data_IF_271435279303
#
_entry.id   IF_271435279303
#
_cell.length_a   1.000
_cell.length_b   1.000
_cell.length_c   1.000
_cell.angle_alpha   90.00
_cell.angle_beta   90.00
_cell.angle_gamma   90.00
#
_symmetry.space_group_name_H-M   'P 1'
#
loop_
_entity.id
_entity.type
_entity.pdbx_description
1 polymer ?
#
# COMPACT_ATOMS: atom_id res chain seq x y z
N UNK A 1 -19.30 -22.93 27.65
CA UNK A 1 -19.49 -21.49 27.08
C UNK A 1 -19.29 -21.86 25.13
N UNK A 2 -20.56 -21.79 24.33
CA UNK A 2 -20.23 -22.08 23.11
C UNK A 2 -20.24 -20.89 22.71
N UNK A 3 -18.87 -21.22 21.89
CA UNK A 3 -18.22 -20.25 21.01
C UNK A 3 -18.92 -20.61 19.66
N UNK A 4 -19.65 -19.58 19.73
CA UNK A 4 -20.43 -19.05 18.40
C UNK A 4 -19.18 -19.43 17.27
N UNK A 5 -19.17 -20.10 16.59
CA UNK A 5 -18.51 -20.45 15.07
C UNK A 5 -17.45 -19.18 14.54
N UNK A 6 -18.07 -18.02 14.24
CA UNK A 6 -17.88 -16.66 13.81
C UNK A 6 -17.43 -15.53 15.02
N UNK A 7 -17.14 -15.55 16.28
CA UNK A 7 -16.93 -14.95 17.76
C UNK A 7 -15.77 -13.74 17.11
N UNK A 8 -15.68 -12.70 16.75
CA UNK A 8 -14.85 -12.03 16.40
C UNK A 8 -14.27 -11.83 15.24
N UNK A 9 -14.79 -12.55 14.42
CA UNK A 9 -14.33 -12.71 12.42
C UNK A 9 -14.28 -11.68 12.09
N UNK A 10 -15.35 -11.28 11.63
CA UNK A 10 -15.98 -10.38 11.05
C UNK A 10 -15.52 -8.87 11.81
N UNK A 11 -15.36 -9.16 13.00
CA UNK A 11 -14.58 -8.01 13.47
C UNK A 11 -12.91 -7.60 13.25
N UNK A 12 -12.44 -8.68 13.11
CA UNK A 12 -11.12 -8.55 12.65
C UNK A 12 -10.64 -8.49 11.29
N UNK A 13 -11.83 -8.73 10.46
CA UNK A 13 -12.25 -8.68 8.89
C UNK A 13 -12.21 -7.17 8.88
N UNK A 14 -13.13 -6.24 9.26
CA UNK A 14 -13.30 -4.85 9.62
C UNK A 14 -11.73 -4.01 9.52
N UNK A 15 -11.32 -4.61 11.25
CA UNK A 15 -10.40 -3.77 11.73
C UNK A 15 -9.12 -3.79 11.05
N UNK A 16 -8.37 -5.56 10.13
CA UNK A 16 -7.90 -5.55 9.25
C UNK A 16 -8.04 -4.77 7.53
N UNK A 17 -9.49 -4.55 7.25
CA UNK A 17 -9.30 -3.70 5.69
C UNK A 17 -9.57 -2.58 6.53
N UNK A 18 -9.53 -1.46 7.68
CA UNK A 18 -9.72 0.07 7.89
C UNK A 18 -7.88 0.05 7.76
N UNK A 19 -6.88 -0.86 8.37
CA UNK A 19 -5.77 -0.77 8.82
C UNK A 19 -4.94 -0.65 7.27
N UNK A 20 -5.32 -1.54 6.58
CA UNK A 20 -4.76 -2.17 5.37
C UNK A 20 -5.15 -0.50 4.68
N UNK A 21 -6.42 0.37 4.40
CA UNK A 21 -7.16 0.92 3.91
C UNK A 21 -6.66 2.48 4.12
N UNK A 22 -6.22 2.59 6.05
CA UNK A 22 -5.13 3.36 6.41
C UNK A 22 -4.21 3.73 5.99
N UNK A 23 -3.22 2.29 5.69
CA UNK A 23 -1.63 1.98 4.69
C UNK A 23 -1.72 2.36 3.63
N UNK A 24 -3.04 2.41 2.50
CA UNK A 24 -3.13 2.30 1.07
C UNK A 24 -3.30 3.91 0.82
N UNK A 25 -3.07 5.15 1.75
CA UNK A 25 -3.12 5.94 1.76
C UNK A 25 -1.55 6.98 1.71
N UNK A 26 -0.77 5.73 2.41
CA UNK A 26 0.73 6.56 2.81
C UNK A 26 1.25 6.58 1.42
N UNK A 27 1.27 5.93 0.36
CA UNK A 27 1.93 6.51 -1.04
C UNK A 27 1.67 7.73 -1.60
N UNK A 28 0.48 8.66 -1.22
CA UNK A 28 0.57 10.04 -1.59
C UNK A 28 0.64 10.78 -0.53
N UNK A 29 1.13 10.24 0.60
CA UNK A 29 1.91 11.49 1.61
C UNK A 29 3.78 11.28 0.87
N UNK A 30 4.31 9.94 0.86
CA UNK A 30 5.12 9.92 0.56
C UNK A 30 5.79 10.47 -0.96
N UNK A 31 5.03 10.35 -2.13
CA UNK A 31 5.19 11.02 -3.25
C UNK A 31 4.77 12.55 -2.98
N UNK A 32 4.63 13.14 -2.36
CA UNK A 32 4.15 14.49 -2.30
C UNK A 32 5.63 14.56 -1.41
N UNK A 33 6.30 14.33 -0.37
CA UNK A 33 7.34 14.57 0.14
C UNK A 33 8.68 14.59 -0.67
N UNK A 34 8.99 13.24 -1.21
CA UNK A 34 9.84 13.33 -2.57
C UNK A 34 9.60 14.50 -3.94
N UNK A 35 7.96 15.00 -4.04
CA UNK A 35 8.22 16.09 -4.91
C UNK A 35 9.13 17.00 -4.44
N UNK A 36 9.11 17.45 -3.09
CA UNK A 36 9.98 18.86 -3.04
C UNK A 36 11.31 18.54 -3.14
N UNK A 37 11.98 17.34 -3.37
CA UNK A 37 13.25 17.11 -3.90
C UNK A 37 13.80 16.68 -5.07
N UNK A 38 12.82 16.81 -6.16
CA UNK A 38 12.90 16.42 -7.18
C UNK A 38 12.30 17.04 -8.30
N UNK A 39 13.88 17.52 -9.22
CA UNK A 39 13.12 18.64 -10.32
C UNK A 39 12.10 17.89 -11.20
N UNK A 40 11.18 19.03 -11.59
CA UNK A 40 10.21 18.23 -12.35
C UNK A 40 10.80 19.09 -13.85
N UNK A 41 10.65 18.21 -14.98
CA UNK A 41 11.48 19.24 -16.55
C UNK A 41 10.41 19.87 -16.79
N UNK A 42 10.66 21.08 -17.52
CA UNK A 42 9.81 22.00 -17.97
C UNK A 42 8.55 21.37 -19.30
N UNK A 43 8.03 21.82 -19.53
CA UNK A 43 6.86 21.30 -20.35
C UNK A 43 7.74 21.61 -21.98
N UNK A 44 8.63 22.34 -21.78
CA UNK A 44 9.73 22.33 -23.30
C UNK A 44 10.52 21.63 -23.31
N UNK A 45 11.47 20.88 -22.25
CA UNK A 45 12.32 20.07 -21.93
C UNK A 45 11.52 18.42 -22.10
N UNK A 46 10.01 18.39 -21.55
CA UNK A 46 9.48 17.13 -22.36
C UNK A 46 9.49 17.28 -23.27
N UNK A 47 8.59 18.15 -24.29
CA UNK A 47 8.32 18.30 -25.90
C UNK A 47 9.87 17.99 -26.55
N UNK A 48 10.94 18.07 -25.46
CA UNK A 48 12.55 17.46 -26.55
C UNK A 48 12.81 15.86 -26.21
N UNK A 49 12.50 15.95 -24.83
CA UNK A 49 13.02 14.77 -24.36
C UNK A 49 12.45 14.33 -22.80
N UNK A 50 11.78 12.85 -22.36
CA UNK A 50 11.16 12.90 -21.37
C UNK A 50 12.11 11.71 -20.67
N UNK A 51 12.95 11.58 -21.41
CA UNK A 51 13.93 10.10 -20.70
C UNK A 51 14.34 10.74 -19.18
N UNK A 52 14.33 12.01 -19.02
CA UNK A 52 14.78 12.19 -17.23
C UNK A 52 13.28 12.40 -17.04
N UNK A 53 12.12 12.37 -17.03
CA UNK A 53 11.07 11.63 -16.64
C UNK A 53 10.85 10.53 -15.99
N UNK A 54 11.21 9.07 -17.46
CA UNK A 54 11.21 7.64 -17.00
C UNK A 54 12.01 7.16 -16.58
N UNK A 55 13.56 7.86 -17.10
CA UNK A 55 14.70 7.27 -16.33
C UNK A 55 15.31 7.38 -15.31
N UNK A 56 14.43 8.58 -14.42
CA UNK A 56 14.99 9.12 -12.86
C UNK A 56 14.10 9.63 -12.23
N UNK A 57 12.64 10.30 -12.50
CA UNK A 57 11.63 10.69 -11.85
C UNK A 57 10.83 9.69 -11.34
N UNK A 58 10.51 8.55 -12.74
CA UNK A 58 9.26 7.79 -12.66
C UNK A 58 9.93 6.31 -11.88
N UNK A 59 11.19 5.78 -11.76
CA UNK A 59 11.62 5.03 -10.88
C UNK A 59 11.85 5.14 -9.38
N UNK A 60 12.16 6.74 -9.09
CA UNK A 60 12.18 7.10 -7.55
C UNK A 60 11.32 7.37 -7.33
N UNK A 61 9.70 7.52 -7.91
CA UNK A 61 8.59 7.55 -7.05
C UNK A 61 7.97 6.53 -7.37
N UNK A 62 8.23 5.78 -7.96
CA UNK A 62 7.23 4.35 -8.14
C UNK A 62 8.13 3.88 -6.65
N UNK A 63 9.67 3.51 -6.83
CA UNK A 63 10.21 2.65 -5.89
C UNK A 63 9.56 3.07 -4.43
N UNK A 64 9.97 4.70 -4.36
CA UNK A 64 8.98 4.88 -2.91
C UNK A 64 7.88 4.89 -2.66
N UNK A 65 6.68 5.29 -3.69
CA UNK A 65 5.41 4.64 -3.23
C UNK A 65 5.48 3.26 -3.08
N UNK A 66 5.92 2.42 -3.35
CA UNK A 66 5.68 0.84 -3.36
C UNK A 66 6.30 0.53 -1.79
N UNK A 67 7.54 0.86 -1.87
CA UNK A 67 8.52 0.72 -0.76
C UNK A 67 7.48 1.69 0.69
N UNK A 68 6.92 2.14 0.85
CA UNK A 68 5.79 3.28 1.37
C UNK A 68 5.10 2.08 1.86
N UNK A 69 3.80 1.47 0.34
CA UNK A 69 2.60 1.18 0.50
C UNK A 69 3.30 -0.89 1.47
N UNK A 70 4.16 -1.02 1.07
CA UNK A 70 4.35 -2.30 1.78
C UNK A 70 4.45 -2.54 2.95
N UNK A 71 5.04 -1.52 3.57
CA UNK A 71 5.88 -1.07 5.24
C UNK A 71 4.82 -0.36 5.39
N UNK A 72 3.86 0.55 5.18
CA UNK A 72 2.22 0.81 6.14
C UNK A 72 1.48 -0.26 5.71
N UNK A 73 1.30 -1.42 5.52
CA UNK A 73 1.13 -2.47 5.49
C UNK A 73 1.44 -2.94 6.54
N UNK A 74 2.28 -3.37 6.86
CA UNK A 74 3.40 -3.90 7.79
C UNK A 74 2.73 -3.94 9.56
N UNK A 75 3.13 -2.10 9.14
CA UNK A 75 3.00 -1.65 10.66
C UNK A 75 1.87 -1.11 10.81
N UNK A 76 0.69 -1.03 9.93
CA UNK A 76 -0.88 -0.41 10.60
C UNK A 76 -1.51 -2.09 11.17
N UNK A 77 -0.94 -3.07 10.01
CA UNK A 77 -1.22 -4.33 10.69
C UNK A 77 -0.80 -4.90 12.18
N UNK A 78 -0.02 -4.58 12.25
CA UNK A 78 1.25 -5.02 13.52
C UNK A 78 0.23 -3.97 14.29
N UNK A 79 0.20 -2.76 14.58
CA UNK A 79 -0.30 -2.63 15.70
C UNK A 79 -1.66 -2.57 15.61
N UNK A 80 -2.57 -3.09 15.17
CA UNK A 80 -3.73 -3.78 14.83
C UNK A 80 -3.72 -5.13 16.13
N UNK A 81 -2.69 -6.17 15.43
CA UNK A 81 -2.64 -7.37 15.70
C UNK A 81 -1.75 -7.27 17.45
N UNK A 82 -1.48 -6.42 17.58
CA UNK A 82 -0.87 -6.16 18.96
C UNK A 82 -2.21 -5.92 19.91
N UNK A 83 -2.41 -4.61 19.58
CA UNK A 83 -3.98 -3.78 20.53
C UNK A 83 -5.25 -5.41 20.36
N UNK A 84 -5.35 -5.82 19.51
CA UNK A 84 -6.30 -7.40 19.47
C UNK A 84 -5.72 -8.80 20.37
N UNK A 85 -4.39 -8.63 20.23
CA UNK A 85 -4.03 -9.77 21.37
C UNK A 85 -3.66 -9.56 22.88
N UNK A 86 -3.46 -8.12 22.90
CA UNK A 86 -2.83 -7.63 23.92
C UNK A 86 -4.93 -7.26 24.61
N UNK A 87 -5.79 -7.18 24.07
CA UNK A 87 -7.36 -7.20 24.80
C UNK A 87 -7.69 -8.73 24.65
N UNK A 88 -7.10 -9.42 23.63
CA UNK A 88 -8.11 -10.79 23.74
C UNK A 88 -7.51 -11.61 24.46
N UNK A 89 -6.25 -11.36 24.91
CA UNK A 89 -5.09 -12.56 25.57
C UNK A 89 -5.15 -14.05 25.11
N UNK A 90 -5.58 -14.16 23.86
CA UNK A 90 -5.36 -15.68 23.21
C UNK A 90 -4.65 -15.56 22.19
N UNK A 91 -3.79 -16.40 21.65
CA UNK A 91 -3.59 -16.28 20.25
C UNK A 91 -4.53 -16.77 19.15
N UNK A 92 -4.79 -16.18 18.13
CA UNK A 92 -5.64 -16.64 16.88
C UNK A 92 -5.12 -17.75 16.21
N UNK A 93 -6.35 -18.52 16.02
CA UNK A 93 -5.88 -19.62 15.01
C UNK A 93 -5.03 -19.66 13.89
N UNK A 94 -4.24 -19.90 13.00
CA UNK A 94 -3.37 -19.55 11.79
C UNK A 94 -4.24 -19.31 10.69
N UNK A 95 -4.86 -20.34 10.20
CA UNK A 95 -6.03 -20.49 9.54
C UNK A 95 -7.10 -18.82 9.46
N UNK A 96 -7.44 -19.10 10.75
CA UNK A 96 -8.47 -17.37 10.52
C UNK A 96 -7.91 -16.39 10.50
N UNK A 97 -6.59 -16.08 10.73
CA UNK A 97 -5.18 -14.73 10.50
C UNK A 97 -5.29 -14.86 8.92
N UNK A 98 -4.87 -15.58 8.35
CA UNK A 98 -4.66 -15.78 6.99
C UNK A 98 -5.92 -15.16 6.37
N UNK A 99 -6.96 -16.30 6.51
CA UNK A 99 -8.24 -16.10 5.84
C UNK A 99 -8.80 -14.51 5.73
N UNK A 100 -8.80 -13.87 7.17
CA UNK A 100 -9.14 -13.10 7.52
C UNK A 100 -8.29 -11.45 7.03
N UNK A 101 -6.52 -11.69 6.45
CA UNK A 101 -5.79 -10.96 6.06
C UNK A 101 -5.89 -11.33 4.74
N UNK A 102 -6.09 -12.36 4.25
CA UNK A 102 -6.57 -12.31 2.68
C UNK A 102 -7.35 -11.53 2.17
N UNK A 103 -8.85 -12.14 2.39
CA UNK A 103 -10.17 -11.12 2.31
C UNK A 103 -9.60 -9.42 2.43
N UNK A 104 -9.48 -8.92 3.53
CA UNK A 104 -9.30 -7.87 4.36
C UNK A 104 -8.50 -7.29 2.92
N UNK A 105 -7.25 -8.07 2.65
CA UNK A 105 -6.16 -7.55 0.88
C UNK A 105 -6.82 -7.44 -0.28
N UNK A 106 -8.14 -8.40 -0.56
CA UNK A 106 -8.61 -8.57 -1.64
C UNK A 106 -9.53 -7.49 -1.79
N UNK A 107 -10.32 -7.39 -0.91
CA UNK A 107 -10.85 -5.88 -0.56
C UNK A 107 -10.21 -4.11 -1.01
N UNK A 108 -8.93 -4.56 -0.29
CA UNK A 108 -8.11 -3.28 -0.69
C UNK A 108 -7.92 -3.30 -2.17
N UNK A 109 -7.17 -4.26 -2.68
CA UNK A 109 -7.10 -4.71 -3.86
C UNK A 109 -8.56 -4.36 -4.81
N UNK A 110 -9.36 -4.46 -5.00
CA UNK A 110 -10.98 -4.27 -5.26
C UNK A 110 -10.71 -2.31 -5.54
N UNK A 111 -11.21 -1.70 -3.83
CA UNK A 111 -10.95 -0.59 -4.00
C UNK A 111 -9.81 0.11 -4.26
N UNK A 112 -8.64 -0.25 -4.30
CA UNK A 112 -7.60 0.41 -5.08
C UNK A 112 -7.40 0.66 -6.32
N UNK A 113 -8.19 -0.18 -7.20
CA UNK A 113 -8.30 -0.78 -8.64
C UNK A 113 -9.50 0.04 -9.15
N UNK A 114 -10.76 0.22 -8.29
CA UNK A 114 -11.68 0.96 -8.31
C UNK A 114 -11.57 2.51 -8.17
N UNK A 115 -10.52 2.77 -7.28
CA UNK A 115 -10.35 4.23 -6.87
C UNK A 115 -9.52 4.67 -8.33
N UNK A 116 -8.48 3.81 -9.04
CA UNK A 116 -7.13 3.66 -9.87
C UNK A 116 -8.34 3.99 -10.94
N UNK A 117 -9.48 3.59 -11.23
CA UNK A 117 -10.11 3.40 -12.53
C UNK A 117 -10.71 4.96 -12.92
N UNK A 118 -10.76 5.96 -11.62
CA UNK A 118 -11.72 7.29 -12.36
C UNK A 118 -11.34 8.16 -13.60
N UNK A 119 -9.77 7.83 -13.98
CA UNK A 119 -9.83 7.92 -15.16
C UNK A 119 -8.11 7.87 -16.37
N UNK A 120 -7.60 6.77 -16.29
CA UNK A 120 -8.31 5.13 -16.35
C UNK A 120 -6.49 4.77 -15.54
N UNK A 121 -6.43 4.75 -13.89
CA UNK A 121 -5.24 4.67 -13.20
C UNK A 121 -4.73 5.89 -13.23
N UNK A 122 -4.86 6.68 -12.97
CA UNK A 122 -4.49 8.37 -12.83
C UNK A 122 -5.17 8.67 -10.72
N UNK A 123 -5.58 7.77 -10.47
CA UNK A 123 -6.46 7.81 -9.24
C UNK A 123 -5.35 7.71 -8.06
N UNK A 124 -5.81 8.46 -6.90
CA UNK A 124 -4.66 9.03 -5.83
C UNK A 124 -4.16 7.47 -5.43
N UNK A 125 -5.12 6.30 -5.37
CA UNK A 125 -4.62 4.84 -4.85
C UNK A 125 -4.37 4.37 -6.06
N UNK A 126 -3.91 4.77 -7.24
CA UNK A 126 -3.34 3.75 -8.54
C UNK A 126 -1.77 4.60 -8.70
N UNK A 127 -1.90 5.51 -7.93
CA UNK A 127 -0.51 5.80 -7.85
C UNK A 127 1.18 5.08 -8.04
N UNK A 128 0.80 4.30 -7.20
CA UNK A 128 1.54 3.35 -6.68
C UNK A 128 2.04 1.96 -7.67
N UNK A 129 0.87 1.64 -8.98
CA UNK A 129 1.16 1.22 -9.73
C UNK A 129 1.48 1.51 -11.12
N UNK A 130 0.87 2.79 -11.23
CA UNK A 130 1.15 3.58 -12.49
C UNK A 130 2.47 3.49 -12.61
N UNK A 131 3.56 4.14 -11.85
CA UNK A 131 4.84 4.45 -12.19
C UNK A 131 5.77 2.88 -13.10
N UNK A 132 5.43 1.82 -12.05
CA UNK A 132 6.08 0.44 -12.45
C UNK A 132 5.56 0.25 -14.27
N UNK A 133 4.28 0.81 -14.15
CA UNK A 133 3.51 0.43 -15.44
C UNK A 133 4.21 1.12 -16.34
N UNK A 134 4.12 2.30 -16.15
CA UNK A 134 4.80 3.91 -17.00
C UNK A 134 6.05 3.42 -17.35
N UNK A 135 6.90 2.76 -16.90
CA UNK A 135 8.43 2.16 -17.03
C UNK A 135 8.53 1.23 -18.20
N UNK A 136 7.73 0.39 -17.45
CA UNK A 136 7.32 -0.93 -18.32
C UNK A 136 7.15 -1.05 -20.29
N UNK A 137 6.52 -0.07 -19.92
CA UNK A 137 5.61 0.53 -21.31
C UNK A 137 6.46 1.20 -22.42
N UNK A 138 7.24 2.02 -21.30
CA UNK A 138 8.74 2.73 -22.01
C UNK A 138 9.38 1.74 -22.79
N UNK A 139 9.86 0.62 -21.54
CA UNK A 139 11.05 -0.06 -21.88
C UNK A 139 10.59 -1.01 -23.17
N UNK A 140 9.12 -1.35 -23.21
CA UNK A 140 8.29 -2.27 -24.43
C UNK A 140 7.92 -1.38 -25.56
N UNK A 141 8.32 -0.04 -25.69
CA UNK A 141 8.02 0.97 -26.88
C UNK A 141 6.38 0.82 -26.88
N UNK A 142 5.75 0.75 -25.65
CA UNK A 142 4.44 1.19 -26.22
C UNK A 142 4.23 2.96 -25.85
N UNK A 143 5.38 3.31 -25.31
CA UNK A 143 5.72 4.64 -25.29
C UNK A 143 6.55 5.25 -25.97
N UNK A 144 6.44 6.30 -26.79
CA UNK A 144 8.14 6.74 -26.98
C UNK A 144 8.62 7.94 -26.39
N UNK A 145 9.36 7.90 -25.29
CA UNK A 145 10.01 8.72 -24.66
C UNK A 145 10.83 10.03 -25.20
N UNK A 146 11.13 9.59 -26.13
CA UNK A 146 11.26 10.65 -27.21
C UNK A 146 11.01 11.45 -28.22
N UNK A 147 9.60 10.94 -27.89
CA UNK A 147 8.25 12.15 -28.59
C UNK A 147 6.61 11.41 -27.88
N UNK A 148 6.60 12.42 -27.25
CA UNK A 148 5.46 11.95 -25.92
C UNK A 148 4.58 13.10 -26.40
N UNK A 149 4.49 13.87 -27.14
CA UNK A 149 3.92 15.25 -27.74
C UNK A 149 2.63 14.59 -28.20
N UNK A 150 2.32 13.04 -28.21
CA UNK A 150 1.28 12.52 -29.06
C UNK A 150 0.66 11.94 -28.49
N UNK A 151 1.27 12.27 -27.00
CA UNK A 151 0.48 10.94 -25.81
C UNK A 151 0.08 12.38 -24.79
N UNK A 152 0.46 13.67 -24.69
CA UNK A 152 0.30 14.61 -24.02
C UNK A 152 -1.49 14.65 -23.84
N UNK A 153 -2.13 14.90 -23.06
CA UNK A 153 -3.31 15.39 -22.90
C UNK A 153 -3.20 17.29 -22.66
N UNK A 154 -4.20 17.56 -22.84
CA UNK A 154 -3.88 19.11 -22.84
C UNK A 154 -4.14 19.34 -21.41
N UNK A 155 -4.71 18.70 -20.25
CA UNK A 155 -4.19 18.71 -18.69
C UNK A 155 -3.32 18.28 -18.21
N UNK A 156 -2.35 17.60 -19.14
CA UNK A 156 -0.73 17.64 -18.75
C UNK A 156 -0.17 18.70 -18.62
N UNK A 157 -0.58 19.71 -19.39
CA UNK A 157 -0.15 20.59 -19.94
C UNK A 157 -0.15 22.02 -19.10
N UNK A 158 -1.30 22.14 -18.29
CA UNK A 158 -1.83 22.96 -17.26
C UNK A 158 -1.47 22.35 -16.24
N UNK A 159 -1.25 21.13 -15.32
CA UNK A 159 -0.86 20.94 -14.15
C UNK A 159 0.53 20.16 -14.36
N UNK A 160 1.75 20.89 -13.73
CA UNK A 160 3.12 20.59 -13.08
C UNK A 160 3.30 18.87 -12.47
N UNK A 161 2.54 17.99 -12.98
CA UNK A 161 2.29 16.42 -12.16
C UNK A 161 3.44 15.93 -12.70
N UNK A 162 3.76 14.94 -11.61
CA UNK A 162 4.74 13.97 -11.89
C UNK A 162 4.13 12.38 -12.86
N UNK A 163 2.70 12.92 -13.72
CA UNK A 163 1.75 11.36 -14.38
C UNK A 163 1.55 12.11 -15.49
N UNK A 164 1.55 11.26 -16.71
CA UNK A 164 1.12 12.15 -18.22
C UNK A 164 -0.09 11.18 -18.48
N UNK A 165 -1.55 11.74 -17.98
CA UNK A 165 -2.35 10.86 -18.16
C UNK A 165 -2.85 10.35 -19.30
N UNK A 166 -1.97 11.18 -20.74
CA UNK A 166 -2.52 10.73 -22.10
C UNK A 166 -2.14 9.61 -22.54
N UNK A 167 -1.02 8.72 -21.81
CA UNK A 167 -0.53 7.22 -21.94
C UNK A 167 -1.60 6.27 -21.09
N UNK A 168 -2.10 6.60 -19.98
CA UNK A 168 -3.34 5.35 -19.46
C UNK A 168 -4.04 4.73 -20.17
N UNK A 169 -4.58 4.76 -21.11
CA UNK A 169 -5.03 3.77 -21.85
C UNK A 169 -3.83 3.01 -22.27
N UNK A 170 -2.99 3.06 -22.49
CA UNK A 170 -2.20 2.21 -23.03
C UNK A 170 -1.14 1.53 -21.84
N UNK A 171 -1.32 1.51 -20.91
CA UNK A 171 -0.92 0.98 -19.52
C UNK A 171 -1.72 0.25 -18.56
N UNK A 172 -3.29 -0.29 -19.15
CA UNK A 172 -4.31 -0.53 -18.45
C UNK A 172 -3.61 -2.12 -18.21
N UNK A 173 -3.10 -3.17 -19.21
CA UNK A 173 -2.35 -4.04 -19.07
C UNK A 173 -1.62 -4.83 -17.93
N UNK A 174 -0.45 -3.78 -17.92
CA UNK A 174 0.84 -3.23 -17.18
C UNK A 174 0.06 -3.20 -15.98
N UNK A 175 -0.78 -2.29 -15.53
CA UNK A 175 -1.47 -1.71 -13.68
C UNK A 175 -2.18 -3.22 -13.67
N UNK A 176 -2.88 -3.77 -14.01
CA UNK A 176 -3.35 -4.72 -13.55
C UNK A 176 -2.14 -6.09 -13.30
N UNK A 177 -1.67 -6.05 -13.49
CA UNK A 177 -0.33 -7.26 -13.51
C UNK A 177 0.50 -6.44 -12.33
N UNK A 178 0.64 -5.31 -12.24
CA UNK A 178 1.58 -4.73 -11.33
C UNK A 178 0.98 -4.57 -9.97
N UNK A 179 -0.42 -4.51 -9.98
CA UNK A 179 -1.23 -3.95 -9.06
C UNK A 179 -1.56 -5.66 -8.29
N UNK A 180 -1.52 -6.46 -9.15
CA UNK A 180 -1.59 -7.69 -8.36
C UNK A 180 -0.44 -8.19 -7.77
N UNK A 181 1.07 -7.65 -8.14
CA UNK A 181 2.40 -8.80 -7.11
C UNK A 181 2.48 -7.97 -6.59
N UNK A 182 1.88 -6.36 -6.23
CA UNK A 182 1.85 -5.79 -5.33
C UNK A 182 1.24 -5.63 -4.12
N UNK A 183 0.01 -5.78 -4.11
CA UNK A 183 -1.04 -6.59 -3.64
C UNK A 183 -0.23 -7.89 -2.69
N UNK A 184 -0.65 -8.67 -3.82
CA UNK A 184 0.03 -9.93 -2.80
C UNK A 184 1.67 -9.80 -2.26
N UNK A 185 2.43 -8.67 -2.42
CA UNK A 185 3.77 -8.62 -1.41
C UNK A 185 2.87 -7.91 -0.38
N UNK A 186 1.82 -7.09 -0.06
CA UNK A 186 1.09 -6.27 0.46
C UNK A 186 0.70 -7.16 1.69
N UNK A 187 -0.16 -7.91 0.68
CA UNK A 187 -0.78 -8.81 1.82
C UNK A 187 0.08 -9.87 2.54
N UNK A 188 0.80 -10.47 2.05
CA UNK A 188 2.24 -10.77 2.69
C UNK A 188 2.90 -10.48 4.27
N UNK A 189 3.36 -8.72 3.50
CA UNK A 189 3.98 -8.03 4.62
C UNK A 189 2.48 -7.76 5.69
N UNK A 190 1.31 -7.37 5.93
CA UNK A 190 0.32 -7.22 6.43
C UNK A 190 0.23 -8.27 7.43
N UNK A 191 0.14 -9.67 6.86
CA UNK A 191 -0.10 -10.69 7.40
C UNK A 191 1.29 -10.97 8.46
N UNK A 192 2.82 -11.00 8.29
CA UNK A 192 3.78 -11.00 9.10
C UNK A 192 3.48 -9.67 9.49
N UNK A 193 3.20 -8.78 9.61
CA UNK A 193 2.82 -7.20 10.64
C UNK A 193 1.78 -8.10 12.13
N UNK A 194 0.62 -8.31 11.38
CA UNK A 194 -0.46 -9.05 11.82
C UNK A 194 0.20 -10.10 13.02
N UNK A 195 1.38 -11.06 13.11
CA UNK A 195 1.87 -12.14 13.39
C UNK A 195 2.51 -11.80 14.45
N UNK A 196 3.27 -10.34 14.00
CA UNK A 196 4.57 -9.65 15.24
C UNK A 196 4.02 -9.17 16.15
N UNK A 197 2.42 -8.20 15.53
CA UNK A 197 2.18 -7.49 16.76
C UNK A 197 1.33 -8.41 17.53
N UNK A 198 0.79 -9.75 17.03
CA UNK A 198 -0.01 -10.47 18.11
C UNK A 198 1.10 -10.88 19.27
N UNK A 199 2.00 -11.27 18.53
CA UNK A 199 3.34 -11.90 19.64
C UNK A 199 3.48 -11.13 20.37
N UNK A 200 3.47 -9.94 20.16
CA UNK A 200 4.15 -8.88 21.50
C UNK A 200 3.51 -8.28 21.71
N UNK A 201 2.20 -8.28 21.76
CA UNK A 201 0.83 -8.23 22.61
C UNK A 201 0.10 -9.14 23.52
N UNK A 202 0.55 -10.40 23.17
CA UNK A 202 0.81 -11.31 24.16
C UNK A 202 1.96 -11.73 24.96
N UNK A 203 3.02 -10.64 24.64
CA UNK A 203 4.08 -11.09 25.74
C UNK A 203 4.05 -9.93 26.95
N UNK A 204 3.77 -8.86 25.87
CA UNK A 204 3.49 -7.26 27.07
C UNK A 204 2.24 -8.02 28.08
N UNK A 205 1.33 -8.44 27.45
CA UNK A 205 0.57 -9.05 28.73
C UNK A 205 0.73 -10.12 29.95
N UNK A 206 1.76 -10.73 29.39
CA UNK A 206 2.18 -11.96 30.66
C UNK A 206 3.18 -10.98 31.06
N UNK A 207 4.26 -9.97 30.88
CA UNK A 207 5.00 -9.49 31.80
C UNK A 207 3.97 -8.66 32.33
N UNK A 208 2.96 -7.84 32.28
CA UNK A 208 2.19 -7.05 32.94
C UNK A 208 1.45 -8.18 34.15
N UNK A 209 1.09 -9.42 34.20
CA UNK A 209 0.42 -10.09 34.84
C UNK A 209 1.60 -10.18 35.95
N UNK A 210 2.40 -10.96 35.25
CA UNK A 210 3.89 -11.04 36.38
C UNK A 210 3.95 -10.01 37.39
N UNK A 211 4.25 -8.79 36.59
CA UNK A 211 4.53 -7.58 37.65
C UNK A 211 3.15 -7.38 38.68
N UNK A 212 2.48 -7.83 38.23
CA UNK A 212 1.08 -7.48 39.46
C UNK A 212 0.87 -8.99 40.54
N UNK A 213 1.50 -10.03 39.99
CA UNK A 213 1.71 -11.11 40.94
C UNK A 213 3.14 -10.78 41.71
N UNK A 214 4.07 -10.31 41.36
CA UNK A 214 5.33 -9.95 41.98
C UNK A 214 5.04 -8.47 43.37
N UNK A 215 4.19 -7.56 42.94
CA UNK A 215 3.87 -6.39 43.41
C UNK A 215 2.91 -7.27 44.75
N UNK A 216 1.69 -7.94 44.21
CA UNK A 216 0.86 -8.26 45.49
C UNK A 216 1.84 -9.14 46.62
N UNK A 217 2.61 -9.90 45.96
CA UNK A 217 3.64 -10.99 46.79
C UNK A 217 4.61 -10.01 47.75
N UNK A 218 5.04 -8.77 47.82
CA UNK A 218 5.83 -7.90 48.44
C UNK A 218 4.96 -7.11 49.48
N UNK A 219 3.49 -7.28 49.22
CA UNK A 219 2.85 -6.39 50.43
C UNK A 219 2.28 -7.70 51.90
N UNK A 220 2.80 -9.08 51.47
CA UNK A 220 2.29 -10.14 52.46
C UNK A 220 3.68 -9.87 53.18
#
# INVERSE_FOLDING_TARGET
MYEKKYDGFFFGIVIFTLSMFIASILPFFTRLIVSFFIKTPTIVELHADASYLFNVVYPAMGAVTIISFIIAGYLTSYIAGYKIAYKARIVQPEKKVKTQTVLSGTIIYIINMYMGTGTHFCGIFASQFWYPSALTASVFGVVNKHNVLKEIAQDDIRVNNFVITGINDKLAAFIIVYSLLITAAFIYCSYRGRRAGEAYGLENVQKYIETVKNSDSTIR
#
